data_IF_798641511399
#
_entry.id   IF_798641511399
#
_cell.length_a   1.000
_cell.length_b   1.000
_cell.length_c   1.000
_cell.angle_alpha   90.00
_cell.angle_beta   90.00
_cell.angle_gamma   90.00
#
_symmetry.space_group_name_H-M   'P 1'
#
loop_
_entity.id
_entity.type
_entity.pdbx_description
1 polymer ?
#
# COMPACT_ATOMS: atom_id res chain seq x y z
N UNK A 1 9.14 77.03 38.02
CA UNK A 1 9.94 75.78 38.64
C UNK A 1 9.05 74.93 37.91
N UNK A 2 10.12 73.64 37.34
CA UNK A 2 11.11 73.18 37.08
C UNK A 2 11.59 72.45 35.86
N UNK A 3 12.52 72.30 34.81
CA UNK A 3 13.02 71.79 34.13
C UNK A 3 12.55 70.11 33.65
N UNK A 4 12.72 69.60 32.48
CA UNK A 4 13.53 68.46 32.24
C UNK A 4 13.39 68.10 30.78
N UNK A 5 14.18 68.17 29.75
CA UNK A 5 14.75 68.01 28.82
C UNK A 5 15.19 66.44 28.94
N UNK A 6 15.07 65.70 28.39
CA UNK A 6 16.23 64.45 28.07
C UNK A 6 15.74 63.55 26.90
N UNK A 7 16.91 63.29 26.16
CA UNK A 7 17.43 63.45 24.64
C UNK A 7 17.67 61.16 24.78
N UNK A 8 17.33 60.86 23.39
CA UNK A 8 17.84 59.26 22.83
C UNK A 8 17.09 58.57 23.54
N UNK A 9 16.53 56.94 23.23
CA UNK A 9 17.54 56.65 21.74
C UNK A 9 16.83 55.29 21.19
N UNK A 10 17.37 55.62 20.18
CA UNK A 10 16.62 54.52 19.00
C UNK A 10 17.38 53.23 19.33
N UNK A 11 15.91 52.13 19.39
CA UNK A 11 16.46 51.16 18.99
C UNK A 11 15.80 50.19 17.96
N UNK A 12 16.13 50.15 16.94
CA UNK A 12 15.65 49.33 15.36
C UNK A 12 15.61 47.56 16.15
N UNK A 13 14.89 46.93 16.45
CA UNK A 13 15.00 45.79 16.51
C UNK A 13 14.87 45.22 15.15
N UNK A 14 15.54 44.93 14.60
CA UNK A 14 15.43 43.64 13.30
C UNK A 14 14.89 42.23 13.61
N UNK A 15 13.46 42.29 12.98
CA UNK A 15 13.02 40.67 13.58
C UNK A 15 13.19 40.04 12.23
N UNK A 16 14.01 39.47 12.32
CA UNK A 16 14.98 38.10 11.36
C UNK A 16 13.27 37.27 11.22
N UNK A 17 12.38 37.28 10.21
CA UNK A 17 11.75 36.28 9.87
C UNK A 17 12.03 35.08 9.52
N UNK A 18 12.03 34.14 9.76
CA UNK A 18 12.16 32.90 9.87
C UNK A 18 11.57 31.91 9.16
N UNK A 19 12.58 32.07 7.36
CA UNK A 19 12.73 30.97 6.72
C UNK A 19 11.26 29.73 6.65
N UNK A 20 10.31 29.82 6.47
CA UNK A 20 9.50 28.55 6.24
C UNK A 20 9.98 27.39 5.61
N UNK A 21 10.79 26.53 6.37
CA UNK A 21 10.81 25.18 5.25
C UNK A 21 9.69 24.56 5.63
N UNK A 22 8.96 25.01 4.14
CA UNK A 22 7.86 23.68 3.72
C UNK A 22 8.20 22.73 3.24
N UNK A 23 7.90 21.55 4.23
CA UNK A 23 7.80 20.37 4.33
C UNK A 23 7.37 19.85 3.52
N UNK A 24 7.99 19.53 2.13
CA UNK A 24 6.87 18.51 1.17
C UNK A 24 6.71 16.88 1.61
N UNK A 25 5.92 16.90 2.70
CA UNK A 25 5.42 15.70 2.89
C UNK A 25 5.03 14.92 1.85
N UNK A 26 6.05 13.36 1.66
CA UNK A 26 5.77 13.18 0.66
C UNK A 26 4.28 12.40 0.60
N UNK A 27 3.62 12.84 -1.18
CA UNK A 27 2.12 12.34 -1.35
C UNK A 27 2.31 10.68 -0.67
N UNK A 28 1.62 10.55 0.00
CA UNK A 28 0.86 8.77 0.59
C UNK A 28 0.44 8.27 -0.82
N UNK A 29 1.13 7.97 -1.28
CA UNK A 29 0.89 7.09 -2.34
C UNK A 29 0.09 5.56 -2.83
N UNK A 30 -1.21 5.46 -3.00
CA UNK A 30 -1.70 4.65 -3.06
C UNK A 30 -1.41 3.36 -3.80
N UNK A 31 -0.65 2.04 -3.48
CA UNK A 31 -0.12 1.09 -3.63
C UNK A 31 -0.68 -0.13 -3.07
N UNK A 32 -0.41 -1.55 -3.97
CA UNK A 32 -0.72 -2.58 -3.10
C UNK A 32 0.66 -3.23 -3.57
N UNK A 33 1.44 -4.11 -2.66
CA UNK A 33 2.96 -4.43 -2.54
C UNK A 33 3.17 -5.34 -2.59
N UNK A 34 3.55 -6.49 -3.41
CA UNK A 34 4.09 -8.06 -2.73
C UNK A 34 5.77 -7.67 -2.61
N UNK A 35 5.73 -7.47 -1.67
CA UNK A 35 7.56 -7.81 -0.67
C UNK A 35 7.69 -9.55 -0.54
N UNK A 36 8.89 -9.97 -0.80
CA UNK A 36 9.43 -11.42 -1.12
C UNK A 36 10.62 -11.54 0.35
N UNK A 37 10.50 -10.74 1.17
CA UNK A 37 10.88 -10.59 2.25
C UNK A 37 12.93 -11.53 2.81
N UNK A 38 13.26 -10.75 1.26
CA UNK A 38 14.88 -11.15 0.94
C UNK A 38 14.87 -12.30 0.13
N UNK A 39 13.89 -13.22 0.12
CA UNK A 39 13.77 -14.14 -0.50
C UNK A 39 12.80 -14.57 -2.08
N UNK A 40 14.08 -15.02 -3.11
CA UNK A 40 13.19 -14.52 -4.25
C UNK A 40 12.02 -16.10 -4.38
N UNK A 41 11.41 -15.19 -5.55
CA UNK A 41 10.35 -16.27 -6.01
C UNK A 41 10.66 -17.27 -7.21
N UNK A 42 11.23 -18.74 -6.71
CA UNK A 42 10.89 -19.54 -7.84
C UNK A 42 10.34 -20.67 -8.00
N UNK A 43 10.13 -20.87 -9.16
CA UNK A 43 9.08 -22.06 -9.85
C UNK A 43 8.97 -23.00 -9.28
N UNK A 44 7.84 -23.32 -8.69
CA UNK A 44 7.28 -24.66 -8.20
C UNK A 44 7.94 -24.39 -6.35
N UNK A 45 8.55 -23.79 -6.01
CA UNK A 45 9.23 -23.60 -4.57
C UNK A 45 8.25 -22.84 -3.80
N UNK A 46 8.27 -23.07 -2.17
CA UNK A 46 7.55 -22.09 -1.80
C UNK A 46 8.53 -21.20 -0.78
N UNK A 47 7.58 -19.98 -0.93
CA UNK A 47 8.72 -19.33 0.37
C UNK A 47 7.87 -17.98 0.89
N UNK A 48 8.26 -17.62 1.75
CA UNK A 48 7.31 -16.47 2.47
C UNK A 48 7.02 -14.85 1.64
N UNK A 49 6.08 -14.11 1.67
CA UNK A 49 5.79 -13.01 1.32
C UNK A 49 5.18 -12.19 2.05
N UNK A 50 5.17 -10.99 2.08
CA UNK A 50 3.91 -9.91 2.45
C UNK A 50 2.98 -8.94 1.60
N UNK A 51 1.96 -9.32 1.65
CA UNK A 51 1.53 -8.46 1.08
C UNK A 51 1.01 -6.56 1.70
N UNK A 52 1.48 -5.70 1.31
CA UNK A 52 1.34 -4.89 2.03
C UNK A 52 -0.20 -4.03 1.66
N UNK A 53 -1.03 -2.81 1.95
CA UNK A 53 -2.06 -2.50 1.13
C UNK A 53 -1.72 -1.30 2.50
N UNK A 54 -1.55 0.07 1.43
CA UNK A 54 -1.31 1.14 1.39
C UNK A 54 -2.66 1.42 1.49
N UNK A 55 -3.32 3.10 1.41
CA UNK A 55 -4.50 3.48 1.40
C UNK A 55 -5.18 3.33 -0.29
N UNK A 56 -6.30 2.36 -0.61
CA UNK A 56 -6.41 2.51 -1.86
C UNK A 56 -8.34 3.61 -1.94
N UNK A 57 -8.99 3.51 -0.76
CA UNK A 57 -10.01 4.53 -0.75
C UNK A 57 -9.68 6.03 -0.18
N UNK A 58 -10.18 7.27 -1.03
CA UNK A 58 -9.53 8.20 -1.22
C UNK A 58 -10.95 9.26 -0.67
N UNK A 59 -11.93 8.46 -0.54
CA UNK A 59 -13.34 9.05 -0.34
C UNK A 59 -13.86 9.40 0.81
N UNK A 60 -14.86 10.26 1.41
CA UNK A 60 -15.34 10.61 2.64
C UNK A 60 -15.59 9.90 3.93
N UNK A 61 -14.92 8.06 3.36
CA UNK A 61 -14.89 7.15 4.82
C UNK A 61 -13.94 6.22 4.49
N UNK A 62 -12.91 6.41 4.50
CA UNK A 62 -11.31 5.80 3.52
C UNK A 62 -11.03 4.87 4.85
N UNK A 63 -11.46 4.52 5.80
CA UNK A 63 -11.11 3.19 6.94
C UNK A 63 -11.09 2.00 6.29
N UNK A 64 -10.34 1.13 6.26
CA UNK A 64 -10.23 -0.35 5.58
C UNK A 64 -10.48 -1.20 7.08
N UNK A 65 -11.53 -1.55 6.08
CA UNK A 65 -12.71 -2.90 7.21
C UNK A 65 -12.20 -4.58 6.71
N UNK A 66 -11.93 -4.24 5.42
CA UNK A 66 -11.40 -5.95 4.26
C UNK A 66 -10.85 -5.76 3.39
N UNK A 67 -9.88 -6.84 3.15
CA UNK A 67 -9.11 -6.84 2.46
C UNK A 67 -9.07 -8.08 1.14
N UNK A 68 -9.63 -7.98 0.18
CA UNK A 68 -9.70 -9.82 -0.74
C UNK A 68 -7.98 -9.32 -1.61
N UNK A 69 -7.20 -10.81 -1.65
CA UNK A 69 -6.28 -11.07 -2.80
C UNK A 69 -7.35 -12.12 -3.88
N UNK A 70 -6.38 -12.22 -4.82
CA UNK A 70 -7.15 -12.89 -5.62
C UNK A 70 -6.56 -13.01 -6.54
N UNK A 71 -5.78 -14.61 -6.47
CA UNK A 71 -4.51 -15.16 -7.65
C UNK A 71 -5.59 -15.75 -8.26
N UNK A 72 -5.02 -16.31 -9.67
CA UNK A 72 -5.35 -17.36 -11.25
C UNK A 72 -4.98 -18.20 -10.43
N UNK A 73 -5.29 -19.35 -11.53
CA UNK A 73 -5.44 -20.99 -11.37
C UNK A 73 -3.36 -21.30 -11.12
N UNK A 74 -2.45 -20.56 -12.24
CA UNK A 74 -1.02 -21.16 -11.83
C UNK A 74 -0.33 -20.59 -10.67
N UNK A 75 -1.06 -19.65 -10.06
CA UNK A 75 -0.62 -20.14 -8.16
C UNK A 75 -0.62 -21.16 -7.86
N UNK A 76 0.17 -21.63 -6.63
CA UNK A 76 0.03 -23.10 -6.26
C UNK A 76 -0.73 -22.20 -4.62
N UNK A 77 -0.59 -23.17 -3.69
CA UNK A 77 -1.56 -22.98 -2.33
C UNK A 77 -0.76 -21.74 -1.92
N UNK A 78 -1.71 -20.59 -1.39
CA UNK A 78 -1.38 -19.78 -0.72
C UNK A 78 -1.99 -19.61 0.59
N UNK A 79 -0.68 -19.88 1.46
CA UNK A 79 -1.20 -20.05 3.35
C UNK A 79 -1.00 -18.88 3.94
N UNK A 80 -2.08 -17.97 4.21
CA UNK A 80 -2.22 -16.83 5.06
C UNK A 80 -1.39 -17.00 6.59
N UNK A 81 -0.55 -15.85 6.91
CA UNK A 81 -0.36 -15.72 8.76
C UNK A 81 -1.36 -15.30 9.21
N UNK A 82 -1.47 -15.38 10.36
CA UNK A 82 -1.90 -14.41 11.19
C UNK A 82 -1.91 -13.00 11.43
N UNK A 83 -2.74 -12.41 11.97
CA UNK A 83 -2.56 -11.33 12.41
C UNK A 83 -3.26 -10.73 13.11
N UNK A 84 -2.78 -9.98 14.50
CA UNK A 84 -3.46 -9.85 15.31
C UNK A 84 -4.51 -8.01 15.20
N UNK A 85 -6.41 -9.04 15.52
CA UNK A 85 -6.81 -8.01 14.73
C UNK A 85 -7.84 -7.99 13.66
N UNK A 86 -7.34 -9.07 12.88
CA UNK A 86 -8.27 -9.69 11.62
C UNK A 86 -8.52 -11.00 11.82
N UNK A 87 -9.52 -11.48 11.15
CA UNK A 87 -9.88 -12.46 10.87
C UNK A 87 -9.26 -13.14 9.06
N UNK A 88 -9.00 -14.19 8.73
CA UNK A 88 -8.76 -14.57 7.44
C UNK A 88 -9.22 -16.23 6.90
N UNK A 89 -9.72 -15.47 5.56
CA UNK A 89 -10.37 -16.69 5.24
C UNK A 89 -9.44 -16.71 3.95
N UNK A 90 -9.80 -18.33 3.51
CA UNK A 90 -9.31 -19.03 2.12
C UNK A 90 -10.15 -19.70 1.57
N UNK A 91 -10.48 -19.46 -0.22
CA UNK A 91 -11.42 -19.44 -0.36
C UNK A 91 -10.84 -20.34 -2.05
N UNK A 92 -11.46 -21.50 -2.61
CA UNK A 92 -11.14 -21.43 -4.15
C UNK A 92 -12.10 -20.39 -4.84
N UNK A 93 -11.22 -20.37 -6.23
CA UNK A 93 -12.35 -19.58 -6.85
C UNK A 93 -12.60 -20.63 -8.19
N UNK A 94 -13.96 -20.36 -8.71
CA UNK A 94 -14.27 -21.08 -9.97
C UNK A 94 -13.18 -21.14 -10.99
N UNK A 95 -12.30 -20.52 -11.16
CA UNK A 95 -11.84 -20.98 -12.55
C UNK A 95 -10.36 -21.43 -12.05
N UNK A 96 -9.92 -21.83 -10.88
CA UNK A 96 -8.90 -22.97 -10.35
C UNK A 96 -8.20 -21.94 -9.46
N UNK A 97 -8.57 -20.29 -9.27
CA UNK A 97 -7.44 -19.28 -8.48
C UNK A 97 -8.26 -19.95 -7.31
N UNK A 98 -7.38 -18.59 -5.98
CA UNK A 98 -7.79 -18.40 -4.75
C UNK A 98 -8.19 -17.29 -4.48
N UNK A 99 -9.11 -17.02 -3.70
CA UNK A 99 -9.16 -15.63 -2.95
C UNK A 99 -9.10 -15.83 -1.54
N UNK A 100 -8.39 -14.71 -0.86
CA UNK A 100 -7.76 -14.50 0.20
C UNK A 100 -8.84 -13.72 0.95
N UNK A 101 -9.30 -13.46 2.06
CA UNK A 101 -9.94 -12.57 2.74
C UNK A 101 -9.69 -12.42 4.07
N UNK A 102 -9.27 -11.18 3.89
CA UNK A 102 -8.99 -10.69 5.78
C UNK A 102 -9.91 -9.54 6.24
N UNK A 103 -10.66 -10.09 7.38
CA UNK A 103 -11.63 -8.88 7.74
C UNK A 103 -11.60 -8.60 9.28
N UNK A 104 -11.16 -6.93 9.73
CA UNK A 104 -10.76 -6.80 10.47
C UNK A 104 -11.93 -6.90 11.72
N UNK A 105 -11.19 -6.98 12.95
CA UNK A 105 -12.17 -7.36 14.06
C UNK A 105 -12.24 -6.12 15.25
N UNK A 106 -13.04 -5.89 14.95
CA UNK A 106 -13.12 -4.54 15.84
C UNK A 106 -13.01 -3.35 15.08
N UNK A 107 -12.29 -2.28 15.35
CA UNK A 107 -12.38 -0.70 14.87
C UNK A 107 -11.87 -0.77 13.13
N UNK A 108 -11.85 -0.41 12.28
CA UNK A 108 -11.52 0.13 11.12
C UNK A 108 -9.99 0.48 11.38
N UNK A 109 -9.14 0.15 10.33
CA UNK A 109 -7.70 0.70 9.99
C UNK A 109 -7.79 2.18 9.58
N UNK A 110 -7.46 3.02 10.29
CA UNK A 110 -7.35 4.71 9.80
C UNK A 110 -6.79 4.79 8.29
N UNK A 111 -7.14 5.76 7.42
CA UNK A 111 -6.63 5.90 6.57
C UNK A 111 -5.17 6.27 6.60
N UNK A 112 -4.32 6.38 5.70
CA UNK A 112 -2.72 6.35 5.25
C UNK A 112 -2.45 5.54 6.57
N UNK A 113 -2.95 4.49 7.06
CA UNK A 113 -1.95 3.27 7.79
C UNK A 113 -2.04 2.10 7.52
N UNK A 114 -0.80 1.77 6.73
CA UNK A 114 -0.62 0.63 6.16
C UNK A 114 -0.96 -0.63 6.75
N UNK A 115 -1.55 -1.66 6.24
CA UNK A 115 -1.09 -3.13 6.67
C UNK A 115 -0.70 -4.11 5.84
N UNK A 116 -0.10 -5.30 6.33
CA UNK A 116 1.04 -5.75 6.29
C UNK A 116 0.13 -7.29 6.18
N UNK A 117 0.18 -8.06 5.32
CA UNK A 117 -0.63 -9.02 5.16
C UNK A 117 0.44 -10.54 4.82
N UNK A 118 0.87 -11.43 6.02
CA UNK A 118 2.21 -12.16 5.80
C UNK A 118 1.52 -13.54 5.16
N UNK A 119 2.25 -13.79 4.07
CA UNK A 119 1.36 -15.08 3.85
C UNK A 119 2.94 -16.41 3.52
N UNK A 120 2.77 -17.54 3.58
CA UNK A 120 3.63 -18.23 3.12
C UNK A 120 2.89 -18.84 1.01
N UNK A 121 3.76 -18.72 0.16
CA UNK A 121 3.11 -19.44 -1.43
C UNK A 121 3.94 -20.03 -2.03
N UNK A 122 3.19 -20.98 -2.37
CA UNK A 122 3.86 -21.79 -3.66
C UNK A 122 4.04 -21.10 -4.80
N UNK A 123 4.76 -21.01 -5.44
CA UNK A 123 5.21 -20.41 -6.47
C UNK A 123 4.73 -21.11 -7.90
N UNK A 124 3.90 -20.38 -8.98
CA UNK A 124 3.89 -21.07 -10.18
C UNK A 124 5.01 -21.94 -10.30
N UNK A 125 4.42 -22.97 -11.59
CA UNK A 125 5.54 -23.98 -11.92
C UNK A 125 6.39 -23.93 -13.08
N UNK A 126 6.35 -22.48 -13.91
CA UNK A 126 6.25 -22.39 -14.88
C UNK A 126 7.08 -20.34 -14.08
N UNK A 127 8.40 -20.32 -15.00
CA UNK A 127 9.13 -18.88 -14.90
C UNK A 127 8.08 -17.75 -15.17
N UNK A 128 7.96 -16.43 -14.83
CA UNK A 128 7.01 -15.53 -15.37
C UNK A 128 6.65 -14.00 -14.39
N UNK A 129 6.26 -13.35 -14.87
CA UNK A 129 5.46 -12.54 -14.30
C UNK A 129 3.97 -13.06 -13.99
N UNK A 130 3.65 -12.63 -12.75
CA UNK A 130 2.42 -13.19 -12.05
C UNK A 130 1.53 -12.41 -11.39
N UNK A 131 0.71 -11.64 -11.90
CA UNK A 131 -0.46 -10.30 -10.78
C UNK A 131 -1.30 -10.95 -9.67
N UNK A 132 -1.27 -10.57 -8.63
CA UNK A 132 -2.53 -10.78 -7.96
C UNK A 132 -3.28 -9.48 -7.77
N UNK A 133 -4.34 -9.77 -8.12
CA UNK A 133 -5.54 -8.81 -7.70
C UNK A 133 -5.98 -8.19 -6.48
N UNK A 134 -6.42 -6.89 -6.05
CA UNK A 134 -6.06 -6.88 -4.60
C UNK A 134 -7.81 -5.94 -4.85
N UNK A 135 -8.76 -6.48 -3.94
CA UNK A 135 -9.82 -5.36 -3.58
C UNK A 135 -9.77 -5.05 -1.77
N UNK A 136 -9.69 -3.66 -1.63
CA UNK A 136 -10.05 -3.28 -0.35
C UNK A 136 -11.10 -2.47 -0.12
N UNK A 137 -12.20 -2.77 0.94
CA UNK A 137 -13.48 -2.27 1.29
C UNK A 137 -13.04 -1.28 1.92
N UNK A 138 -13.81 -0.40 2.26
CA UNK A 138 -13.49 0.91 3.42
C UNK A 138 -15.17 1.08 3.57
N UNK A 139 -15.33 1.95 4.27
CA UNK A 139 -16.31 2.25 5.49
C UNK A 139 -17.07 2.71 4.41
N UNK A 140 -16.69 3.57 3.72
CA UNK A 140 -17.28 4.38 2.80
C UNK A 140 -17.03 4.17 1.15
N UNK A 141 -16.86 2.84 0.72
CA UNK A 141 -16.36 2.50 -0.93
C UNK A 141 -15.16 1.66 -0.80
N UNK A 142 -14.70 1.30 -1.89
CA UNK A 142 -13.81 -0.23 -2.12
C UNK A 142 -12.75 0.85 -3.59
N UNK A 143 -11.93 -0.04 -3.16
CA UNK A 143 -10.92 0.37 -4.84
C UNK A 143 -9.97 -1.13 -5.18
N UNK A 144 -9.94 -1.07 -6.25
CA UNK A 144 -8.94 -2.16 -6.90
C UNK A 144 -8.16 -2.21 -7.36
N UNK A 145 -7.38 -2.99 -7.32
CA UNK A 145 -6.09 -3.17 -8.07
C UNK A 145 -5.73 -4.46 -9.20
N UNK A 146 -6.07 -3.73 -10.06
CA UNK A 146 -5.89 -4.68 -11.66
C UNK A 146 -5.68 -4.24 -12.69
N UNK A 147 -5.43 -2.99 -12.29
CA UNK A 147 -4.55 -2.18 -13.78
C UNK A 147 -2.96 -2.33 -13.69
N UNK A 148 -2.08 -3.56 -14.46
CA UNK A 148 -0.71 -3.37 -13.97
C UNK A 148 0.10 -1.30 -14.89
N UNK A 149 1.05 -2.22 -14.16
CA UNK A 149 2.03 -0.94 -14.62
C UNK A 149 2.56 -0.71 -15.90
N UNK A 150 1.71 0.12 -16.80
CA UNK A 150 2.60 0.62 -17.90
C UNK A 150 2.80 2.25 -18.15
N UNK A 151 3.79 2.86 -18.78
CA UNK A 151 4.76 3.65 -18.73
C UNK A 151 3.54 5.26 -19.36
N UNK A 152 3.21 5.83 -19.59
CA UNK A 152 2.42 7.01 -20.07
C UNK A 152 3.15 6.88 -21.41
N UNK A 153 2.54 7.00 -22.73
CA UNK A 153 2.56 7.41 -23.48
C UNK A 153 2.08 8.43 -24.42
N UNK A 154 1.94 9.51 -25.56
CA UNK A 154 1.42 10.16 -26.05
C UNK A 154 -0.21 10.65 -25.94
N UNK A 155 -0.57 8.87 -26.14
CA UNK A 155 -2.16 8.47 -26.32
C UNK A 155 -2.19 8.05 -25.20
N UNK A 156 -1.95 7.60 -23.88
CA UNK A 156 -2.62 6.55 -22.96
C UNK A 156 -1.68 7.68 -21.42
N UNK A 157 -2.22 8.06 -20.61
CA UNK A 157 -1.29 8.29 -19.30
C UNK A 157 -0.77 6.79 -19.13
N UNK A 158 0.04 7.38 -17.89
CA UNK A 158 0.37 6.33 -16.61
C UNK A 158 -0.82 6.03 -16.07
N UNK A 159 -0.62 4.56 -15.35
CA UNK A 159 -2.12 4.28 -15.11
C UNK A 159 -1.96 5.31 -13.47
N UNK A 160 -3.08 5.10 -12.68
CA UNK A 160 -2.80 5.70 -11.28
C UNK A 160 -1.62 4.72 -10.89
N UNK A 161 -1.24 5.51 -9.55
CA UNK A 161 0.14 5.19 -8.83
C UNK A 161 -0.74 4.04 -8.28
N UNK A 162 -1.26 3.27 -8.46
CA UNK A 162 -2.02 1.78 -7.84
C UNK A 162 -2.26 0.82 -8.89
N UNK A 163 -0.72 0.34 -9.34
CA UNK A 163 -0.97 -0.69 -10.21
C UNK A 163 -0.81 -2.06 -9.41
N UNK A 164 -2.17 -3.29 -10.56
CA UNK A 164 -1.45 -4.21 -9.70
C UNK A 164 -0.13 -5.00 -9.42
N UNK A 165 0.05 -5.46 -7.82
CA UNK A 165 1.15 -5.87 -7.55
C UNK A 165 1.49 -7.41 -8.53
N UNK A 166 2.54 -7.15 -8.47
CA UNK A 166 3.25 -8.78 -9.51
C UNK A 166 4.54 -8.79 -9.30
N UNK A 167 4.81 -10.15 -9.17
CA UNK A 167 6.26 -10.82 -8.67
C UNK A 167 6.70 -11.58 -10.52
N UNK A 168 8.00 -11.62 -9.90
CA UNK A 168 8.92 -12.51 -11.31
C UNK A 168 9.03 -13.81 -10.21
N UNK A 169 8.55 -14.78 -11.20
CA UNK A 169 8.93 -15.97 -10.49
C UNK A 169 10.19 -16.37 -11.39
N UNK A 170 10.76 -16.89 -11.29
CA UNK A 170 12.40 -17.10 -11.79
C UNK A 170 12.27 -18.92 -11.97
N UNK A 171 12.71 -19.02 -12.77
CA UNK A 171 13.36 -20.35 -13.23
C UNK A 171 14.04 -21.14 -12.44
N UNK A 172 13.87 -22.70 -11.75
CA UNK A 172 14.35 -23.54 -11.32
C UNK A 172 15.75 -23.65 -11.95
N UNK A 173 16.80 -23.34 -10.70
CA UNK A 173 18.57 -23.56 -11.41
C UNK A 173 18.01 -25.06 -11.17
#
# INVERSE_FOLDING_TARGET
>A
MTRGRFIRFIAALGMCTFGGFIANAPAASAHAIIELNGVSAVAGKSSAMTLEIQHGCIADSPETTQVMAFVGKPWGAVKPGSIDGWTVSVAPLADGGQQITWSVVGEPIPFATPVFFPMTVKWPKSPGVYGMRVLQICTGGQYLWDDPFVPATASSPSPPLTPLPQVTVLARR
#
